data_IF_002369024711
#
_entry.id   IF_002369024711
#
_cell.length_a   1.000
_cell.length_b   1.000
_cell.length_c   1.000
_cell.angle_alpha   90.00
_cell.angle_beta   90.00
_cell.angle_gamma   90.00
#
_symmetry.space_group_name_H-M   'P 1'
#
loop_
_entity.id
_entity.type
_entity.pdbx_description
1 polymer ?
#
# COMPACT_ATOMS: atom_id res chain seq x y z
N UNK A 1 -6.29 -6.67 19.87
CA UNK A 1 -6.83 -4.97 18.96
C UNK A 1 -5.21 -3.87 19.22
N UNK A 2 -4.82 -4.19 18.06
CA UNK A 2 -3.60 -3.41 18.05
C UNK A 2 -3.22 -3.40 16.72
N UNK A 3 -3.31 -3.96 15.97
CA UNK A 3 -3.25 -3.66 14.41
C UNK A 3 -4.38 -3.15 13.51
N UNK A 4 -4.09 -2.68 12.49
CA UNK A 4 -4.83 -2.01 11.10
C UNK A 4 -4.58 -2.77 9.89
N UNK A 5 -4.92 -3.05 8.81
CA UNK A 5 -4.79 -3.34 7.58
C UNK A 5 -4.84 -1.97 7.14
N UNK A 6 -3.84 -2.53 6.06
CA UNK A 6 -3.45 -0.69 5.46
C UNK A 6 -3.08 -1.58 3.75
N UNK A 7 -4.29 -1.42 2.71
CA UNK A 7 -3.66 -1.59 1.43
C UNK A 7 -2.95 -0.45 0.91
N UNK A 8 -2.21 -1.21 -0.02
CA UNK A 8 -1.52 -0.44 -1.31
C UNK A 8 -1.63 -0.67 -2.61
N UNK A 9 -1.89 0.17 -3.20
CA UNK A 9 -2.12 0.25 -4.76
C UNK A 9 -0.78 1.10 -5.11
N UNK A 10 0.47 0.27 -5.57
CA UNK A 10 1.38 0.81 -6.64
C UNK A 10 1.09 0.76 -7.71
N UNK A 11 1.32 1.94 -8.63
CA UNK A 11 1.31 2.16 -9.87
C UNK A 11 3.11 2.05 -10.64
N UNK A 12 3.35 1.32 -11.59
CA UNK A 12 4.59 1.74 -12.58
C UNK A 12 3.82 2.71 -13.83
N UNK A 13 4.76 4.10 -13.78
CA UNK A 13 4.61 4.66 -14.61
C UNK A 13 5.79 5.04 -15.85
N UNK A 14 5.46 5.42 -17.27
CA UNK A 14 6.47 5.42 -18.37
C UNK A 14 6.69 6.62 -18.05
N UNK A 15 7.76 7.21 -18.53
CA UNK A 15 8.21 8.46 -18.81
C UNK A 15 7.13 9.63 -19.28
N UNK A 16 6.34 9.40 -20.36
CA UNK A 16 5.46 9.82 -20.66
C UNK A 16 3.97 9.81 -19.77
N UNK A 17 3.82 9.35 -18.78
CA UNK A 17 2.80 9.16 -17.63
C UNK A 17 2.04 8.36 -18.47
N UNK A 18 1.93 7.11 -19.08
CA UNK A 18 1.43 5.98 -18.87
C UNK A 18 1.68 5.08 -18.23
N UNK A 19 0.38 4.35 -17.33
CA UNK A 19 0.64 3.61 -16.17
C UNK A 19 0.91 2.12 -17.17
N UNK A 20 1.72 1.38 -17.04
CA UNK A 20 1.71 -0.10 -17.16
C UNK A 20 1.73 -1.17 -16.49
N UNK A 21 1.48 -0.74 -15.05
CA UNK A 21 0.97 -2.12 -14.47
C UNK A 21 0.47 -1.41 -12.97
N UNK A 22 -0.23 -2.06 -12.23
CA UNK A 22 -0.85 -1.52 -10.91
C UNK A 22 -0.11 -3.09 -10.56
N UNK A 23 -0.24 -2.90 -8.86
CA UNK A 23 -0.32 -3.93 -7.99
C UNK A 23 -0.45 -4.20 -6.60
N UNK A 24 -1.42 -4.32 -6.32
CA UNK A 24 -1.87 -4.28 -4.86
C UNK A 24 -1.72 -5.25 -3.91
N UNK A 25 -1.35 -4.75 -2.66
CA UNK A 25 -1.08 -5.63 -1.46
C UNK A 25 -1.42 -5.40 -0.14
N UNK A 26 -1.75 -5.85 0.65
CA UNK A 26 -2.11 -5.49 2.17
C UNK A 26 -1.22 -5.75 3.10
N UNK A 27 -1.10 -5.34 3.98
CA UNK A 27 -0.70 -5.19 5.52
C UNK A 27 -1.04 -5.17 6.97
N UNK A 28 -0.30 -6.10 7.67
CA UNK A 28 -1.08 -5.53 8.87
C UNK A 28 0.10 -4.93 9.38
N UNK A 29 -0.45 -3.38 10.04
CA UNK A 29 0.65 -2.39 10.50
C UNK A 29 -0.17 -2.04 11.92
N UNK A 30 0.99 -2.15 13.10
CA UNK A 30 0.84 -1.42 14.39
C UNK A 30 0.42 -0.48 14.46
N UNK A 31 -1.05 -0.23 15.40
CA UNK A 31 -0.93 1.07 15.94
C UNK A 31 -0.15 1.91 16.79
N UNK A 32 -0.35 3.09 16.58
CA UNK A 32 0.92 4.43 17.16
C UNK A 32 -0.03 4.07 18.71
N UNK A 33 0.91 3.67 19.68
CA UNK A 33 0.73 3.71 21.13
C UNK A 33 0.20 2.23 21.80
N UNK A 34 0.06 1.29 20.57
CA UNK A 34 -1.04 0.14 21.35
C UNK A 34 0.35 -0.63 22.24
N UNK A 35 0.08 -1.11 23.31
CA UNK A 35 0.92 -1.70 24.51
C UNK A 35 -0.09 -3.39 23.87
#
# INVERSE_FOLDING_TARGET
>A
PGQGIVTVRTTGTKADGTEFMTFERSFLVPKRGGS
#
